data_IF_802285801698
#
_entry.id   IF_802285801698
#
_cell.length_a   1.000
_cell.length_b   1.000
_cell.length_c   1.000
_cell.angle_alpha   90.00
_cell.angle_beta   90.00
_cell.angle_gamma   90.00
#
_symmetry.space_group_name_H-M   'P 1'
#
loop_
_entity.id
_entity.type
_entity.pdbx_description
1 polymer ?
#
# COMPACT_ATOMS: atom_id res chain seq x y z
N UNK A 1 -44.11 -8.04 24.17
CA UNK A 1 -43.08 -9.00 23.74
C UNK A 1 -43.14 -8.85 22.32
N UNK A 2 -43.63 -8.15 21.50
CA UNK A 2 -43.07 -7.78 20.12
C UNK A 2 -41.59 -7.34 19.85
N UNK A 3 -41.33 -6.21 21.00
CA UNK A 3 -40.21 -5.47 20.62
C UNK A 3 -39.11 -6.26 20.82
N UNK A 4 -38.58 -7.45 21.52
CA UNK A 4 -37.67 -8.40 22.08
C UNK A 4 -36.91 -8.71 20.87
N UNK A 5 -38.10 -9.62 20.38
CA UNK A 5 -37.66 -10.02 18.73
C UNK A 5 -36.83 -9.15 18.23
N UNK A 6 -37.49 -8.05 17.71
CA UNK A 6 -36.71 -7.63 16.39
C UNK A 6 -35.24 -6.85 17.08
N UNK A 7 -35.04 -6.24 18.29
CA UNK A 7 -33.90 -5.98 19.12
C UNK A 7 -32.81 -7.14 18.72
N UNK A 8 -33.17 -8.28 19.49
CA UNK A 8 -32.23 -9.41 18.81
C UNK A 8 -31.80 -9.57 17.60
N UNK A 9 -32.82 -9.63 16.58
CA UNK A 9 -32.42 -9.59 15.04
C UNK A 9 -31.42 -8.68 14.80
N UNK A 10 -31.73 -7.11 14.94
CA UNK A 10 -30.73 -6.52 14.72
C UNK A 10 -29.53 -6.51 15.23
N UNK A 11 -29.47 -6.64 16.88
CA UNK A 11 -28.35 -6.89 16.82
C UNK A 11 -27.14 -8.27 16.65
N UNK A 12 -27.85 -9.20 15.76
CA UNK A 12 -27.48 -10.43 14.98
C UNK A 12 -27.00 -9.78 13.84
N UNK A 13 -27.14 -8.29 13.11
CA UNK A 13 -27.34 -7.97 11.87
C UNK A 13 -26.18 -6.88 12.29
N UNK A 14 -25.83 -6.13 12.84
CA UNK A 14 -25.11 -5.72 13.35
C UNK A 14 -23.71 -6.39 13.66
N UNK A 15 -23.36 -7.64 14.55
CA UNK A 15 -22.33 -8.29 14.71
C UNK A 15 -22.28 -8.72 13.75
N UNK A 16 -22.95 -8.94 12.57
CA UNK A 16 -22.31 -9.49 11.25
C UNK A 16 -22.01 -8.40 10.64
N UNK A 17 -22.11 -7.22 10.55
CA UNK A 17 -21.37 -6.33 9.52
C UNK A 17 -20.12 -6.17 10.28
N UNK A 18 -19.99 -6.30 11.63
CA UNK A 18 -19.08 -5.85 12.20
C UNK A 18 -17.89 -6.66 11.60
N UNK A 19 -18.23 -8.38 12.23
CA UNK A 19 -17.65 -9.09 11.66
C UNK A 19 -17.39 -9.02 9.90
N UNK A 20 -18.03 -8.52 9.29
CA UNK A 20 -18.05 -8.48 7.69
C UNK A 20 -16.86 -7.52 8.07
N UNK A 21 -16.90 -6.30 8.20
CA UNK A 21 -16.15 -4.99 8.32
C UNK A 21 -14.17 -5.73 9.17
N UNK A 22 -14.71 -6.04 10.11
CA UNK A 22 -13.03 -6.91 10.46
C UNK A 22 -12.61 -7.92 9.73
N UNK A 23 -13.35 -8.75 8.59
CA UNK A 23 -12.52 -9.56 7.71
C UNK A 23 -12.02 -8.65 6.74
N UNK A 24 -13.09 -7.70 5.97
CA UNK A 24 -12.45 -6.82 4.75
C UNK A 24 -11.46 -6.17 5.65
N UNK A 25 -11.08 -5.70 6.98
CA UNK A 25 -10.14 -4.63 7.35
C UNK A 25 -8.64 -5.34 7.16
N UNK A 26 -8.94 -6.69 8.07
CA UNK A 26 -7.63 -7.82 7.79
C UNK A 26 -7.70 -7.97 5.93
N UNK A 27 -8.05 -8.41 5.83
CA UNK A 27 -7.84 -9.01 4.37
C UNK A 27 -7.47 -7.66 3.42
N UNK A 28 -7.56 -6.36 3.94
CA UNK A 28 -7.08 -5.41 2.68
C UNK A 28 -5.51 -5.01 3.97
N UNK A 29 -5.34 -5.50 4.89
CA UNK A 29 -4.18 -5.67 5.63
C UNK A 29 -2.79 -6.71 5.01
N UNK A 30 -3.39 -7.75 4.77
CA UNK A 30 -2.47 -8.62 4.52
C UNK A 30 -2.29 -8.75 2.53
N UNK A 31 -3.04 -7.95 1.56
CA UNK A 31 -3.63 -8.30 0.29
C UNK A 31 -2.11 -7.33 -0.35
N UNK A 32 -1.78 -7.97 -0.85
CA UNK A 32 -0.44 -7.58 -1.90
C UNK A 32 -0.76 -6.71 -2.69
N UNK A 33 -1.73 -6.04 -2.82
CA UNK A 33 -2.09 -4.86 -3.52
C UNK A 33 -2.25 -3.69 -2.98
N UNK A 34 -2.39 -3.93 -1.60
CA UNK A 34 -1.60 -2.15 -0.82
C UNK A 34 -0.56 -2.22 -0.69
N UNK A 35 0.36 -3.31 -0.11
CA UNK A 35 1.27 -3.34 -0.12
C UNK A 35 1.92 -2.98 -1.69
N UNK A 36 1.93 -3.13 -2.30
CA UNK A 36 2.54 -3.04 -3.71
C UNK A 36 2.23 -1.26 -3.63
N UNK A 37 1.00 -0.74 -3.89
CA UNK A 37 0.88 0.32 -4.40
C UNK A 37 1.70 1.26 -3.55
N UNK A 38 1.65 0.89 -1.69
CA UNK A 38 2.44 1.57 -0.75
C UNK A 38 3.97 1.67 -1.42
N UNK A 39 4.67 0.79 -1.54
CA UNK A 39 6.15 0.33 -2.34
C UNK A 39 6.22 1.28 -3.41
N UNK A 40 5.10 1.16 -4.25
CA UNK A 40 5.14 1.73 -5.92
C UNK A 40 5.07 3.70 -5.04
N UNK A 41 4.52 4.01 -4.32
CA UNK A 41 4.60 5.49 -3.99
C UNK A 41 5.93 5.65 -3.04
N UNK A 42 6.19 4.91 -2.56
CA UNK A 42 7.31 4.91 -1.79
C UNK A 42 8.89 5.35 -2.32
N UNK A 43 8.78 4.08 -3.32
CA UNK A 43 9.99 4.39 -4.43
C UNK A 43 10.17 5.02 -5.25
N UNK A 44 9.14 5.80 -5.39
CA UNK A 44 8.70 7.74 -6.32
C UNK A 44 9.13 8.56 -5.16
N UNK A 45 8.95 8.44 -4.09
CA UNK A 45 9.11 9.60 -3.21
C UNK A 45 10.73 9.59 -2.94
N UNK A 46 11.54 7.90 -3.09
CA UNK A 46 12.80 8.17 -3.05
C UNK A 46 13.42 8.30 -4.27
N UNK A 47 13.42 7.97 -5.30
CA UNK A 47 13.85 8.70 -6.62
C UNK A 47 13.77 9.77 -6.32
N UNK A 48 12.63 10.83 -6.12
CA UNK A 48 12.48 12.54 -5.53
C UNK A 48 13.25 12.85 -5.21
N UNK A 49 12.99 12.59 -3.99
CA UNK A 49 14.50 12.54 -2.79
C UNK A 49 15.70 12.62 -3.62
N UNK A 50 16.20 11.49 -4.13
CA UNK A 50 17.38 11.68 -4.51
C UNK A 50 17.85 12.45 -5.93
N UNK A 51 16.53 13.17 -6.12
CA UNK A 51 17.23 14.08 -7.25
C UNK A 51 16.68 14.06 -8.80
N UNK A 52 15.93 13.11 -9.00
CA UNK A 52 15.58 12.07 -10.07
C UNK A 52 14.51 13.42 -10.52
N UNK A 53 14.52 13.86 -12.09
CA UNK A 53 13.99 14.83 -12.88
C UNK A 53 12.66 13.44 -13.36
N UNK A 54 11.38 14.49 -13.39
CA UNK A 54 9.94 13.70 -13.75
C UNK A 54 10.42 12.16 -15.19
N UNK A 55 11.21 12.95 -16.36
CA UNK A 55 11.51 11.73 -17.51
C UNK A 55 12.88 10.23 -16.73
N UNK A 56 13.25 10.67 -15.40
CA UNK A 56 14.01 9.27 -14.56
C UNK A 56 13.32 8.84 -13.55
N UNK A 57 12.48 9.47 -13.49
CA UNK A 57 11.44 8.64 -12.02
C UNK A 57 10.83 7.44 -12.60
N UNK A 58 10.53 7.09 -13.77
CA UNK A 58 9.98 5.55 -14.12
C UNK A 58 10.97 4.51 -14.09
N UNK A 59 11.87 4.83 -14.75
CA UNK A 59 12.90 3.55 -15.09
C UNK A 59 13.71 3.42 -13.13
N UNK A 60 13.74 4.61 -12.31
CA UNK A 60 14.65 4.45 -11.73
C UNK A 60 13.92 3.36 -10.80
N UNK A 61 12.29 3.63 -10.53
CA UNK A 61 11.46 3.09 -9.37
C UNK A 61 11.06 1.96 -10.36
N UNK A 62 10.89 1.45 -11.44
CA UNK A 62 11.10 -0.29 -11.78
C UNK A 62 12.24 -1.08 -11.25
N UNK A 63 13.55 -0.37 -11.36
CA UNK A 63 14.77 -0.79 -10.20
C UNK A 63 15.13 -1.19 -9.43
N UNK A 64 14.54 -0.12 -8.41
CA UNK A 64 14.10 0.03 -7.00
C UNK A 64 13.39 -1.30 -6.83
N UNK A 65 11.82 -1.20 -7.19
CA UNK A 65 10.74 -2.47 -6.88
C UNK A 65 11.38 -3.80 -7.88
N UNK A 66 12.06 -3.83 -8.37
CA UNK A 66 12.64 -5.01 -8.70
C UNK A 66 13.83 -5.75 -7.66
N UNK A 67 14.75 -4.60 -7.52
CA UNK A 67 15.78 -5.28 -6.32
C UNK A 67 15.25 -5.30 -5.07
N UNK A 68 14.11 -4.83 -4.66
CA UNK A 68 13.34 -4.68 -3.24
C UNK A 68 14.03 -3.97 -2.18
N UNK A 69 15.22 -3.50 -2.59
CA UNK A 69 16.06 -1.87 -2.09
C UNK A 69 15.57 -0.55 -2.17
N UNK A 70 14.83 -0.44 -1.08
CA UNK A 70 14.32 1.03 -0.94
C UNK A 70 15.03 1.91 0.10
N UNK A 71 16.60 2.24 -0.16
CA UNK A 71 17.14 3.22 0.51
C UNK A 71 17.83 4.15 -0.53
N UNK A 72 18.33 5.29 0.26
CA UNK A 72 18.12 6.86 -0.67
C UNK A 72 20.16 6.58 -1.16
N UNK A 73 20.78 5.90 -0.53
CA UNK A 73 21.88 5.59 -1.35
C UNK A 73 21.46 4.87 -2.31
N UNK A 74 21.30 3.65 -2.73
CA UNK A 74 20.46 2.51 -3.68
C UNK A 74 20.13 3.61 -4.79
N UNK A 75 19.14 4.48 -4.61
CA UNK A 75 18.46 4.96 -5.18
C UNK A 75 19.67 6.76 -6.24
N UNK A 76 19.83 6.94 -5.08
CA UNK A 76 21.50 7.66 -5.85
C UNK A 76 22.34 7.03 -6.63
N UNK A 77 22.87 6.00 -6.19
CA UNK A 77 23.56 4.82 -7.09
C UNK A 77 23.05 4.68 -8.57
N UNK A 78 21.52 4.03 -8.74
CA UNK A 78 20.80 4.02 -9.68
C UNK A 78 20.75 5.35 -10.69
N UNK A 79 20.30 6.53 -9.68
CA UNK A 79 20.00 7.48 -10.95
C UNK A 79 21.62 7.95 -11.24
N UNK A 80 22.56 8.07 -10.52
CA UNK A 80 24.27 7.84 -11.42
C UNK A 80 24.37 7.20 -12.59
N UNK A 81 24.40 6.52 -12.30
CA UNK A 81 23.93 4.66 -13.46
C UNK A 81 23.62 5.40 -14.21
N UNK A 82 22.27 5.99 -14.27
CA UNK A 82 21.19 5.66 -15.12
C UNK A 82 21.74 7.29 -15.93
N UNK A 83 22.29 8.29 -15.78
CA UNK A 83 23.07 9.39 -16.33
C UNK A 83 24.64 9.45 -17.13
N UNK A 84 25.17 8.55 -16.54
CA UNK A 84 26.56 7.74 -17.35
C UNK A 84 25.91 6.84 -18.78
#
# INVERSE_FOLDING_TARGET
>A
MIGKTRLKSLAQIIVSIGLAQNFAALKALVSTGIQQGHMKLQAKSLALLAGASESEVAPLVEHLIADKTFNLETAQRYLENLRS
#
